data_IF_537815284369
#
_entry.id   IF_537815284369
#
_cell.length_a   1.000
_cell.length_b   1.000
_cell.length_c   1.000
_cell.angle_alpha   90.00
_cell.angle_beta   90.00
_cell.angle_gamma   90.00
#
_symmetry.space_group_name_H-M   'P 1'
#
loop_
_entity.id
_entity.type
_entity.pdbx_description
1 polymer ?
#
# COMPACT_ATOMS: atom_id res chain seq x y z
N UNK A 1 -25.76 -3.66 -16.46
CA UNK A 1 -25.61 -2.57 -16.24
C UNK A 1 -24.06 -2.55 -15.63
N UNK A 2 -23.15 -2.26 -16.42
CA UNK A 2 -21.51 -2.55 -16.18
C UNK A 2 -21.20 -1.73 -15.20
N UNK A 3 -21.11 -1.55 -14.03
CA UNK A 3 -20.66 -0.60 -13.17
C UNK A 3 -18.91 -0.55 -13.79
N UNK A 4 -18.95 0.89 -14.61
CA UNK A 4 -17.66 1.52 -15.13
C UNK A 4 -17.23 2.30 -13.48
N UNK A 5 -16.18 1.79 -12.92
CA UNK A 5 -15.67 1.76 -11.90
C UNK A 5 -14.81 3.46 -12.27
N UNK A 6 -14.41 3.52 -13.63
CA UNK A 6 -13.86 4.83 -13.96
C UNK A 6 -14.51 6.07 -13.95
N UNK A 7 -15.97 5.94 -13.77
CA UNK A 7 -16.60 7.00 -13.42
C UNK A 7 -17.10 7.68 -11.97
N UNK A 8 -16.47 6.65 -11.23
CA UNK A 8 -16.68 6.80 -9.12
C UNK A 8 -15.38 7.95 -8.76
N UNK A 9 -16.24 8.73 -8.04
CA UNK A 9 -14.55 9.14 -7.16
C UNK A 9 -13.87 8.18 -6.12
N UNK A 10 -13.05 8.41 -5.16
CA UNK A 10 -12.26 7.60 -4.49
C UNK A 10 -12.53 6.81 -3.61
N UNK A 11 -14.08 7.96 -2.74
CA UNK A 11 -14.92 7.71 -1.75
C UNK A 11 -15.87 6.66 -2.35
N UNK A 12 -16.40 6.72 -3.32
CA UNK A 12 -17.35 5.78 -3.71
C UNK A 12 -16.78 4.45 -3.98
N UNK A 13 -15.52 4.60 -4.79
CA UNK A 13 -14.74 3.32 -4.82
C UNK A 13 -14.49 2.66 -3.61
N UNK A 14 -13.94 3.17 -2.29
CA UNK A 14 -13.62 2.82 -1.16
C UNK A 14 -15.23 2.40 -0.32
N UNK A 15 -16.16 3.05 -0.44
CA UNK A 15 -17.43 2.39 -0.45
C UNK A 15 -17.53 1.11 -1.22
N UNK A 16 -17.38 1.12 -2.03
CA UNK A 16 -17.76 -0.36 -2.87
C UNK A 16 -16.96 -1.42 -1.93
N UNK A 17 -15.60 -1.28 -1.66
CA UNK A 17 -14.51 -1.93 -1.14
C UNK A 17 -15.26 -2.40 -0.15
N UNK A 18 -15.20 -1.60 0.68
CA UNK A 18 -16.39 -1.88 1.80
C UNK A 18 -17.75 -3.02 1.80
N UNK A 19 -18.40 -2.83 0.81
CA UNK A 19 -19.37 -3.41 1.14
C UNK A 19 -19.56 -5.06 0.35
N UNK A 20 -17.98 -4.45 -0.57
CA UNK A 20 -17.79 -6.04 -0.96
C UNK A 20 -17.10 -7.02 -0.12
N UNK A 21 -16.20 -6.44 0.75
CA UNK A 21 -15.31 -6.92 2.39
C UNK A 21 -16.47 -7.43 3.15
N UNK A 22 -17.83 -6.47 3.32
CA UNK A 22 -19.10 -7.21 4.34
C UNK A 22 -19.16 -8.51 3.48
N UNK A 23 -19.83 -8.76 2.76
CA UNK A 23 -20.38 -9.89 1.57
C UNK A 23 -19.03 -10.79 1.62
N UNK A 24 -18.00 -11.21 2.10
CA UNK A 24 -16.99 -12.23 2.21
C UNK A 24 -17.45 -12.62 3.60
N UNK A 25 -17.87 -13.69 3.78
CA UNK A 25 -18.06 -14.38 4.93
C UNK A 25 -17.58 -15.78 5.17
N UNK A 26 -17.52 -16.34 6.61
CA UNK A 26 -17.24 -17.87 6.93
C UNK A 26 -17.47 -18.42 5.91
N UNK A 27 -18.89 -18.47 6.13
CA UNK A 27 -19.86 -19.77 5.15
C UNK A 27 -19.38 -19.74 3.91
N UNK A 28 -19.64 -18.89 3.42
CA UNK A 28 -18.66 -18.59 1.07
C UNK A 28 -17.86 -19.21 1.50
N UNK A 29 -16.70 -19.30 1.89
CA UNK A 29 -15.22 -19.86 2.16
C UNK A 29 -15.83 -21.52 2.33
N UNK A 30 -16.42 -21.99 3.08
CA UNK A 30 -16.84 -23.29 3.48
C UNK A 30 -17.18 -23.79 2.10
N UNK A 31 -18.02 -23.41 1.90
CA UNK A 31 -18.92 -23.77 0.07
C UNK A 31 -18.22 -23.61 -0.88
N UNK A 32 -16.41 -23.25 -0.77
CA UNK A 32 -15.51 -23.72 -1.83
C UNK A 32 -14.68 -25.04 -1.82
N UNK A 33 -14.47 -26.01 -2.86
CA UNK A 33 -13.27 -26.74 -2.48
C UNK A 33 -12.08 -26.21 -2.41
N UNK A 34 -11.04 -27.23 -2.08
CA UNK A 34 -9.95 -27.24 -1.39
C UNK A 34 -9.05 -26.12 -2.35
N UNK A 35 -8.96 -26.73 -3.72
CA UNK A 35 -8.19 -25.69 -4.58
C UNK A 35 -8.55 -24.15 -4.80
N UNK A 36 -10.22 -23.44 -4.60
CA UNK A 36 -10.66 -22.78 -4.69
C UNK A 36 -10.21 -21.63 -3.43
N UNK A 37 -10.37 -22.29 -2.65
CA UNK A 37 -9.54 -21.80 -1.03
C UNK A 37 -8.28 -21.93 -0.93
N UNK A 38 -7.39 -22.37 -1.67
CA UNK A 38 -6.11 -21.98 -1.74
C UNK A 38 -5.83 -20.39 -2.66
N UNK A 39 -6.73 -20.82 -3.87
CA UNK A 39 -6.45 -19.73 -5.05
C UNK A 39 -7.26 -18.60 -4.16
N UNK A 40 -7.97 -18.25 -3.48
CA UNK A 40 -8.91 -17.36 -3.00
C UNK A 40 -8.23 -16.68 -1.90
N UNK A 41 -6.94 -17.67 -1.39
CA UNK A 41 -5.83 -16.60 0.12
C UNK A 41 -5.07 -15.83 -0.90
N UNK A 42 -4.40 -16.83 -2.11
CA UNK A 42 -3.82 -15.84 -3.06
C UNK A 42 -3.93 -14.68 -3.00
N UNK A 43 -5.34 -14.47 -3.82
CA UNK A 43 -6.15 -13.33 -4.27
C UNK A 43 -6.35 -12.31 -3.33
N UNK A 44 -6.57 -12.80 -2.22
CA UNK A 44 -6.75 -11.95 -1.26
C UNK A 44 -5.31 -11.45 -0.07
N UNK A 45 -4.39 -12.18 -0.51
CA UNK A 45 -3.16 -11.83 -0.42
C UNK A 45 -2.49 -10.63 -1.16
N UNK A 46 -2.71 -10.87 -2.29
CA UNK A 46 -2.13 -10.11 -3.43
C UNK A 46 -2.82 -8.41 -3.16
N UNK A 47 -4.42 -8.80 -3.20
CA UNK A 47 -5.31 -8.08 -3.23
C UNK A 47 -5.49 -6.90 -1.71
N UNK A 48 -4.85 -7.12 -0.67
CA UNK A 48 -4.60 -6.24 0.58
C UNK A 48 -3.24 -6.04 0.33
N UNK A 49 -2.00 -6.49 -0.48
CA UNK A 49 -0.69 -5.47 -0.71
C UNK A 49 -1.42 -4.26 -1.50
N UNK A 50 -2.11 -4.38 -2.36
CA UNK A 50 -2.36 -3.38 -3.37
C UNK A 50 -3.15 -2.30 -2.47
N UNK A 51 -4.18 -2.88 -1.76
CA UNK A 51 -4.97 -1.80 -0.97
C UNK A 51 -3.94 -1.20 0.07
N UNK A 52 -2.70 -1.63 0.70
CA UNK A 52 -1.27 -1.17 1.34
C UNK A 52 -1.05 -0.38 0.79
N UNK A 53 -0.55 -0.32 -0.63
CA UNK A 53 -0.12 0.28 -1.14
C UNK A 53 -0.44 1.49 -1.81
N UNK A 54 -1.96 1.38 -2.10
CA UNK A 54 -2.64 2.62 -2.00
C UNK A 54 -2.44 3.64 -0.69
N UNK A 55 -3.22 3.03 0.40
CA UNK A 55 -3.29 3.57 2.10
C UNK A 55 -1.91 4.01 2.09
N UNK A 56 -0.69 3.70 1.75
CA UNK A 56 0.29 4.41 1.84
C UNK A 56 0.59 5.90 1.06
N UNK A 57 0.82 5.60 0.11
CA UNK A 57 0.73 6.69 -1.31
C UNK A 57 -0.46 7.36 -0.75
N UNK A 58 -1.79 7.63 -0.55
CA UNK A 58 -2.60 8.52 0.08
C UNK A 58 -1.89 9.17 1.61
N UNK A 59 -1.37 8.20 2.56
CA UNK A 59 -0.82 8.68 3.64
C UNK A 59 0.54 9.45 3.38
N UNK A 60 0.96 9.41 2.69
CA UNK A 60 2.23 10.10 2.05
C UNK A 60 1.78 11.72 1.54
N UNK A 61 0.69 11.80 0.70
CA UNK A 61 0.00 12.69 -0.47
C UNK A 61 -0.34 13.65 0.91
N UNK A 62 -1.41 13.53 2.13
CA UNK A 62 -2.02 13.63 3.67
C UNK A 62 -0.98 14.56 3.88
N UNK A 63 0.17 14.14 4.11
CA UNK A 63 1.64 14.35 5.07
C UNK A 63 1.87 15.55 4.02
N UNK A 64 2.27 15.08 3.05
CA UNK A 64 2.73 16.36 1.85
C UNK A 64 2.22 17.81 1.83
N UNK A 65 0.94 17.47 1.47
CA UNK A 65 -0.18 18.60 1.48
C UNK A 65 -0.62 19.08 2.60
N UNK A 66 0.12 19.27 3.54
CA UNK A 66 -0.39 19.68 5.43
C UNK A 66 -1.50 20.18 5.89
N UNK A 67 -2.46 19.08 5.21
CA UNK A 67 -4.07 19.52 5.20
C UNK A 67 -4.08 19.04 6.71
N UNK A 68 -3.85 17.89 7.18
CA UNK A 68 -4.09 17.52 8.85
C UNK A 68 -3.71 18.68 9.50
N UNK A 69 -2.98 19.53 9.41
CA UNK A 69 -2.29 21.17 9.91
C UNK A 69 -3.09 22.18 9.80
N UNK A 70 -3.47 22.33 8.72
CA UNK A 70 -4.44 23.11 8.28
C UNK A 70 -5.74 22.70 8.59
N UNK A 71 -6.51 21.74 8.56
CA UNK A 71 -7.74 21.64 8.93
C UNK A 71 -7.93 21.14 10.19
N UNK A 72 -7.02 20.71 11.23
CA UNK A 72 -7.06 20.32 12.45
C UNK A 72 -6.12 20.33 13.49
N UNK A 73 -5.28 21.30 12.97
CA UNK A 73 -4.09 21.60 14.13
C UNK A 73 -3.08 20.91 14.59
N UNK A 74 -2.91 19.79 14.28
CA UNK A 74 -2.44 18.25 14.51
C UNK A 74 -1.42 18.09 13.27
N UNK A 75 -0.51 17.08 13.42
CA UNK A 75 -0.02 16.07 12.57
C UNK A 75 -0.37 15.40 11.65
N UNK A 76 -0.65 14.54 10.97
CA UNK A 76 -1.22 13.55 10.47
C UNK A 76 -0.92 12.47 10.70
N UNK A 77 0.18 11.99 11.90
CA UNK A 77 0.27 11.06 12.74
C UNK A 77 -0.54 11.34 13.48
N UNK A 78 -0.89 12.51 14.29
CA UNK A 78 -1.96 12.31 15.80
C UNK A 78 -3.03 12.30 15.03
N UNK A 79 -3.24 13.07 13.95
CA UNK A 79 -4.77 13.42 13.69
C UNK A 79 -5.46 11.36 13.27
N UNK A 80 -4.39 10.58 12.44
CA UNK A 80 -4.71 9.74 12.03
C UNK A 80 -5.18 8.95 13.27
N UNK A 81 -3.98 8.45 14.27
CA UNK A 81 -3.98 7.54 15.13
C UNK A 81 -5.00 8.26 16.07
N UNK A 82 -6.19 9.24 16.25
CA UNK A 82 -6.83 9.47 16.86
C UNK A 82 -8.18 9.31 16.44
N UNK A 83 -8.04 9.69 15.20
CA UNK A 83 -9.50 9.05 13.88
C UNK A 83 -9.77 7.56 13.59
N UNK A 84 -8.83 6.33 13.78
CA UNK A 84 -8.81 5.03 13.31
C UNK A 84 -8.05 4.56 14.74
N UNK A 85 -8.41 4.85 15.81
CA UNK A 85 -7.95 3.48 16.81
C UNK A 85 -6.64 3.29 16.66
N UNK A 86 -5.30 3.74 15.90
CA UNK A 86 -3.96 3.40 15.39
C UNK A 86 -2.93 4.00 16.88
N UNK A 87 -2.26 3.05 16.88
CA UNK A 87 -1.47 3.62 17.95
C UNK A 87 -0.61 4.92 16.87
N UNK A 88 0.24 5.78 17.48
CA UNK A 88 1.11 6.83 16.95
C UNK A 88 2.04 5.92 16.28
N UNK A 89 2.25 5.24 16.85
CA UNK A 89 3.65 4.46 16.48
C UNK A 89 3.39 3.37 15.21
N UNK A 90 2.06 3.26 14.59
CA UNK A 90 1.10 2.43 13.98
C UNK A 90 1.02 3.12 12.50
N UNK A 91 0.43 4.31 13.30
CA UNK A 91 0.17 5.68 11.87
C UNK A 91 1.69 6.58 11.79
N UNK A 92 2.63 6.79 12.72
CA UNK A 92 4.03 7.48 12.07
C UNK A 92 4.27 6.50 10.95
N UNK A 93 4.54 4.81 11.58
CA UNK A 93 5.09 3.98 10.41
C UNK A 93 4.63 3.70 8.51
N UNK A 94 2.99 4.11 9.17
CA UNK A 94 2.21 4.28 7.92
C UNK A 94 2.98 5.67 6.96
N UNK A 95 3.04 6.56 7.63
CA UNK A 95 3.59 7.82 7.15
C UNK A 95 4.61 7.93 6.34
N UNK A 96 5.75 6.83 7.26
CA UNK A 96 6.92 7.03 7.13
C UNK A 96 6.99 5.91 5.54
N UNK A 97 6.49 4.91 5.40
CA UNK A 97 6.32 3.67 4.52
C UNK A 97 6.11 4.76 3.20
N UNK A 98 4.65 5.31 3.58
CA UNK A 98 4.36 6.19 2.05
C UNK A 98 5.23 7.02 1.73
N UNK A 99 6.12 7.79 2.42
CA UNK A 99 7.02 9.05 1.74
C UNK A 99 8.29 8.25 1.28
N UNK A 100 8.75 6.85 1.90
CA UNK A 100 9.87 5.96 1.17
C UNK A 100 9.18 5.62 0.07
N UNK A 101 8.13 4.99 -0.32
CA UNK A 101 7.73 4.94 -1.82
C UNK A 101 7.06 5.65 -2.49
N UNK A 102 7.16 6.85 -2.23
CA UNK A 102 7.54 8.25 -3.38
C UNK A 102 8.92 8.36 -3.89
N UNK A 103 10.00 8.17 -2.86
CA UNK A 103 11.14 7.75 -3.77
C UNK A 103 11.75 6.78 -4.34
N UNK A 104 10.58 6.01 -4.57
CA UNK A 104 11.09 4.68 -5.01
C UNK A 104 10.11 4.01 -6.64
N UNK A 105 9.76 5.01 -7.33
CA UNK A 105 8.71 4.48 -8.19
C UNK A 105 8.54 3.18 -8.42
N UNK A 106 9.64 2.39 -9.14
CA UNK A 106 9.84 1.10 -9.60
C UNK A 106 9.02 0.62 -8.09
N UNK A 107 9.55 0.21 -7.27
CA UNK A 107 9.06 -0.29 -5.80
C UNK A 107 7.30 0.10 -5.79
N UNK A 108 6.89 1.23 -5.50
CA UNK A 108 5.79 1.93 -5.69
C UNK A 108 4.75 1.10 -6.87
N UNK A 109 5.08 1.29 -8.15
CA UNK A 109 4.61 0.43 -9.03
C UNK A 109 4.62 -1.20 -8.67
N UNK A 110 5.29 -2.28 -8.47
CA UNK A 110 5.62 -3.20 -7.90
C UNK A 110 4.79 -3.74 -7.16
N UNK A 111 4.45 -2.80 -5.45
CA UNK A 111 3.63 -2.79 -4.62
C UNK A 111 1.95 -2.38 -5.59
N UNK A 112 1.89 -0.89 -6.11
CA UNK A 112 0.27 -1.41 -6.58
C UNK A 112 -0.19 -2.89 -7.27
N UNK A 113 0.81 -3.44 -8.28
CA UNK A 113 0.66 -4.59 -8.92
C UNK A 113 0.20 -5.58 -8.28
N UNK A 114 0.76 -5.71 -6.71
CA UNK A 114 0.49 -6.62 -5.32
C UNK A 114 1.56 -8.07 -6.05
N UNK A 115 2.90 -7.66 -6.75
CA UNK A 115 3.99 -8.28 -7.13
C UNK A 115 4.94 -8.06 -6.03
N UNK A 116 4.50 -7.02 -5.02
CA UNK A 116 5.86 -6.99 -4.01
C UNK A 116 4.69 -6.78 -2.61
N UNK A 117 4.95 -7.70 -1.62
CA UNK A 117 3.87 -6.93 -0.22
C UNK A 117 4.83 -6.38 0.35
N UNK A 118 4.13 -5.68 1.44
CA UNK A 118 4.57 -4.54 2.05
C UNK A 118 5.47 -4.76 2.90
N UNK A 119 5.76 -5.76 3.28
CA UNK A 119 7.09 -6.51 4.48
C UNK A 119 8.56 -6.16 3.14
N UNK A 120 8.43 -6.87 2.21
CA UNK A 120 9.14 -6.64 0.62
C UNK A 120 9.30 -5.11 0.28
N UNK A 121 8.52 -4.58 0.20
CA UNK A 121 8.74 -3.00 -0.17
C UNK A 121 9.54 -2.31 0.61
N UNK A 122 8.97 -2.69 2.25
CA UNK A 122 10.14 -2.14 3.12
C UNK A 122 11.46 -2.52 3.32
N UNK A 123 11.64 -3.50 3.09
CA UNK A 123 13.04 -4.32 3.45
C UNK A 123 13.84 -3.74 1.95
N UNK A 124 13.26 -3.58 1.09
CA UNK A 124 13.63 -3.19 -0.36
C UNK A 124 14.34 -1.56 -0.35
N UNK A 125 13.54 -1.06 -0.13
CA UNK A 125 13.48 0.44 0.71
C UNK A 125 14.45 0.78 1.34
N UNK A 126 14.57 -0.18 2.97
CA UNK A 126 15.15 0.29 3.87
C UNK A 126 16.84 0.31 2.91
N UNK A 127 16.47 -1.03 2.14
CA UNK A 127 18.40 -1.47 1.46
C UNK A 127 18.62 0.13 0.47
N UNK A 128 17.57 0.47 -0.08
CA UNK A 128 18.13 1.77 -1.31
C UNK A 128 18.34 2.74 -0.26
N UNK A 129 17.71 3.17 0.56
CA UNK A 129 18.15 4.10 1.09
C UNK A 129 19.62 4.32 2.02
N UNK A 130 19.61 2.90 2.46
CA UNK A 130 21.49 2.80 2.39
C UNK A 130 22.24 2.54 1.59
N UNK A 131 21.92 2.58 0.45
CA UNK A 131 22.97 3.25 -0.68
C UNK A 131 24.02 4.20 -0.49
N UNK A 132 25.21 3.90 -1.09
CA UNK A 132 26.04 5.28 -0.82
C UNK A 132 25.38 6.96 -1.49
N UNK A 133 25.96 7.50 -1.18
CA UNK A 133 25.26 8.96 -1.94
C UNK A 133 26.18 9.33 -2.75
N UNK A 134 26.98 8.72 -3.08
CA UNK A 134 28.08 9.17 -4.42
C UNK A 134 27.41 8.11 -5.70
N UNK A 135 26.21 7.32 -5.61
CA UNK A 135 25.41 6.53 -6.51
C UNK A 135 25.03 7.49 -7.49
N UNK A 136 24.83 8.08 -8.91
CA UNK A 136 24.43 8.68 -9.50
C UNK A 136 23.02 8.30 -9.43
N UNK A 137 21.76 8.59 -10.62
CA UNK A 137 20.58 8.68 -10.47
C UNK A 137 20.47 7.89 -11.46
N UNK A 138 21.28 7.12 -12.28
CA UNK A 138 20.76 5.78 -13.27
C UNK A 138 21.09 4.82 -12.46
N UNK A 139 22.37 5.09 -11.69
CA UNK A 139 22.82 3.80 -10.96
C UNK A 139 21.95 3.11 -9.65
N UNK A 140 21.23 4.50 -9.10
CA UNK A 140 19.72 4.07 -8.42
C UNK A 140 19.03 3.80 -8.86
N UNK A 141 18.63 3.99 -10.23
CA UNK A 141 17.20 3.01 -10.64
C UNK A 141 17.59 2.13 -11.22
N UNK A 142 18.96 2.01 -11.27
CA UNK A 142 18.99 0.12 -11.98
C UNK A 142 19.76 -0.62 -10.49
N UNK A 143 19.97 -0.11 -9.79
CA UNK A 143 19.60 -1.47 -8.33
C UNK A 143 18.26 -1.11 -7.68
N UNK A 144 17.27 -0.36 -8.42
CA UNK A 144 16.07 -0.32 -7.85
C UNK A 144 15.00 -1.72 -8.88
N UNK A 145 15.35 -1.31 -10.12
CA UNK A 145 14.83 -2.50 -10.95
C UNK A 145 15.35 -3.77 -10.48
N UNK A 146 16.50 -3.92 -10.26
CA UNK A 146 16.89 -5.25 -9.91
C UNK A 146 16.59 -5.92 -8.87
N UNK A 147 16.50 -4.85 -7.66
CA UNK A 147 16.29 -5.35 -6.36
C UNK A 147 14.19 -5.93 -6.39
N UNK A 148 13.68 -5.11 -6.78
CA UNK A 148 12.52 -5.50 -7.10
C UNK A 148 12.26 -6.83 -8.33
N UNK A 149 13.23 -6.58 -9.22
CA UNK A 149 13.35 -8.14 -10.00
C UNK A 149 13.42 -9.35 -9.52
N UNK A 150 14.43 -9.50 -8.55
CA UNK A 150 14.27 -10.51 -7.59
C UNK A 150 13.13 -10.80 -6.59
N UNK A 151 12.93 -9.62 -6.21
CA UNK A 151 11.88 -9.81 -5.13
C UNK A 151 9.90 -10.53 -5.83
N UNK A 152 10.26 -10.32 -6.98
CA UNK A 152 9.11 -10.71 -7.99
C UNK A 152 9.61 -12.13 -8.48
N UNK A 153 10.31 -12.91 -7.96
CA UNK A 153 10.59 -13.88 -8.70
C UNK A 153 11.15 -15.09 -7.11
N UNK A 154 10.89 -14.50 -5.65
CA UNK A 154 11.35 -15.29 -4.40
C UNK A 154 9.84 -15.24 -3.90
#
# INVERSE_FOLDING_TARGET
MELTFEQLDDAALVAVIDAAVSALTDDRVRLQNGQQRLQLLVDAVRLDARLSAWRSALAAEVEQSGVAVAEHGTSTVTWLADATCMTRRAAGRLVIEGQRLTRFPTVAAAAAEGCVLPEQAQAITQVLDGLPTDFDTGQFRQAEVEVVGVARYT
#
